data_IF_482517234200
#
_entry.id   IF_482517234200
#
_cell.length_a   1.000
_cell.length_b   1.000
_cell.length_c   1.000
_cell.angle_alpha   90.00
_cell.angle_beta   90.00
_cell.angle_gamma   90.00
#
_symmetry.space_group_name_H-M   'P 1'
#
loop_
_entity.id
_entity.type
_entity.pdbx_description
1 polymer ?
#
# COMPACT_ATOMS: atom_id res chain seq x y z
N UNK A 1 -7.69 -0.91 29.14
CA UNK A 1 -6.42 -0.97 28.17
C UNK A 1 -6.43 -1.24 27.11
N UNK A 2 -6.29 0.22 26.15
CA UNK A 2 -6.64 -0.79 24.94
C UNK A 2 -5.14 -1.50 24.66
N UNK A 3 -5.99 -2.39 23.68
CA UNK A 3 -4.91 -3.91 22.74
C UNK A 3 -4.18 -2.77 21.99
N UNK A 4 -2.96 -2.81 22.04
CA UNK A 4 -2.09 -2.06 20.86
C UNK A 4 -1.67 -3.30 19.77
N UNK A 5 -1.82 -2.87 18.51
CA UNK A 5 -1.28 -3.51 17.76
C UNK A 5 -0.13 -2.95 16.96
N UNK A 6 0.96 -4.12 16.71
CA UNK A 6 2.10 -3.50 16.09
C UNK A 6 1.65 -2.62 14.72
N UNK A 7 1.07 -2.97 13.84
CA UNK A 7 1.19 -2.13 12.76
C UNK A 7 1.96 -3.04 11.69
N UNK A 8 2.57 -4.24 12.13
CA UNK A 8 3.02 -5.28 11.58
C UNK A 8 1.86 -6.37 11.04
N UNK A 9 2.00 -6.43 9.50
CA UNK A 9 1.37 -7.68 8.18
C UNK A 9 2.42 -8.57 8.81
N UNK A 10 1.88 -9.87 9.52
CA UNK A 10 2.91 -10.94 9.05
C UNK A 10 2.39 -11.94 8.34
N UNK A 11 1.01 -11.66 7.66
CA UNK A 11 1.19 -12.15 6.58
C UNK A 11 1.69 -12.04 4.97
N UNK A 12 2.28 -10.85 5.15
CA UNK A 12 3.18 -10.83 4.09
C UNK A 12 4.46 -11.51 4.16
N UNK A 13 5.25 -12.06 5.28
CA UNK A 13 6.52 -12.77 5.59
C UNK A 13 7.10 -14.03 4.98
N UNK A 14 7.43 -14.03 4.17
CA UNK A 14 7.97 -15.78 3.84
C UNK A 14 9.14 -15.81 4.67
N UNK A 15 8.70 -17.12 5.48
CA UNK A 15 9.65 -17.59 6.97
C UNK A 15 10.27 -18.75 6.81
N UNK A 16 10.59 -19.31 5.07
CA UNK A 16 11.52 -19.89 4.02
C UNK A 16 13.12 -19.10 4.04
N UNK A 17 12.81 -18.03 4.65
CA UNK A 17 14.17 -16.74 4.10
C UNK A 17 14.12 -16.41 5.27
N UNK A 18 15.69 -16.59 6.50
CA UNK A 18 16.43 -15.95 7.14
C UNK A 18 16.03 -14.72 7.43
N UNK A 19 15.72 -13.77 8.43
CA UNK A 19 15.61 -12.18 8.53
C UNK A 19 16.94 -11.28 8.09
N UNK A 20 18.12 -12.46 8.84
CA UNK A 20 19.61 -11.98 8.67
C UNK A 20 20.43 -11.67 7.44
N UNK A 21 19.67 -13.19 6.51
CA UNK A 21 20.02 -13.15 5.37
C UNK A 21 19.43 -12.01 4.13
N UNK A 22 18.51 -12.01 4.50
CA UNK A 22 17.42 -10.94 3.44
C UNK A 22 16.26 -10.72 4.06
N UNK A 23 16.01 -9.29 4.62
CA UNK A 23 15.08 -8.85 5.75
C UNK A 23 13.91 -8.49 4.98
N UNK A 24 14.07 -7.94 3.66
CA UNK A 24 13.12 -7.22 2.84
C UNK A 24 12.52 -8.55 2.51
N UNK A 25 13.22 -9.67 1.64
CA UNK A 25 12.37 -10.85 1.13
C UNK A 25 11.66 -11.25 2.23
N UNK A 26 12.34 -11.46 4.08
CA UNK A 26 11.61 -11.88 4.97
C UNK A 26 10.08 -11.41 4.75
N UNK A 27 10.46 -10.08 5.08
CA UNK A 27 8.82 -9.20 5.04
C UNK A 27 7.91 -9.23 3.87
N UNK A 28 8.61 -9.54 3.27
CA UNK A 28 7.63 -8.69 2.25
C UNK A 28 7.44 -10.22 0.99
N UNK A 29 7.86 -11.33 0.89
CA UNK A 29 8.35 -12.84 0.07
C UNK A 29 6.94 -13.19 -0.36
N UNK A 30 5.75 -13.56 0.59
CA UNK A 30 4.51 -13.66 -0.14
C UNK A 30 3.81 -12.46 -0.79
N UNK A 31 4.15 -10.97 -0.86
CA UNK A 31 3.32 -10.17 -1.83
C UNK A 31 4.36 -10.33 -2.79
N UNK A 32 5.47 -10.62 -2.94
CA UNK A 32 6.69 -10.61 -4.03
C UNK A 32 6.54 -11.62 -4.93
N UNK A 33 5.85 -12.60 -4.16
CA UNK A 33 5.70 -14.30 -5.18
C UNK A 33 4.54 -14.15 -5.89
N UNK A 34 3.26 -13.43 -5.29
CA UNK A 34 1.96 -13.19 -5.97
C UNK A 34 1.52 -12.10 -6.77
N UNK A 35 2.25 -10.89 -6.24
CA UNK A 35 2.09 -9.91 -6.96
C UNK A 35 2.12 -9.71 -8.43
N UNK A 36 1.43 -8.92 -9.54
CA UNK A 36 2.25 -8.78 -10.42
C UNK A 36 1.76 -6.79 -10.79
N UNK A 37 2.59 -6.43 -11.44
CA UNK A 37 2.71 -5.26 -11.53
C UNK A 37 2.05 -4.99 -12.67
N UNK A 38 0.54 -4.13 -12.54
CA UNK A 38 -0.32 -4.14 -13.60
C UNK A 38 0.14 -3.74 -15.28
N UNK A 39 -0.21 -3.37 -15.89
CA UNK A 39 0.07 -3.35 -17.60
C UNK A 39 0.11 -1.85 -17.62
N UNK A 40 -0.57 -0.85 -16.69
CA UNK A 40 -0.89 0.50 -16.85
C UNK A 40 0.75 1.14 -16.46
N UNK A 41 1.28 0.47 -15.75
CA UNK A 41 1.85 1.59 -15.21
C UNK A 41 3.51 0.33 -15.16
N UNK A 42 4.79 0.99 -14.78
CA UNK A 42 5.89 0.29 -14.25
C UNK A 42 6.42 0.03 -13.44
N UNK A 43 5.21 -0.02 -12.32
CA UNK A 43 6.03 -0.34 -10.97
C UNK A 43 4.80 -0.44 -9.98
N UNK A 44 4.82 -1.35 -9.02
CA UNK A 44 3.86 -1.25 -7.90
C UNK A 44 4.42 -1.70 -6.55
N UNK A 45 3.47 -0.96 -5.19
CA UNK A 45 3.82 -1.03 -4.43
C UNK A 45 3.12 -0.27 -3.02
N UNK A 46 3.32 -0.25 -1.69
CA UNK A 46 2.77 0.68 -0.84
C UNK A 46 2.77 2.19 -1.27
N UNK A 47 3.74 2.61 -1.14
CA UNK A 47 3.09 4.25 -2.13
C UNK A 47 2.68 4.28 -3.23
N UNK A 48 2.64 3.12 -4.64
CA UNK A 48 1.26 3.42 -5.29
C UNK A 48 0.13 3.05 -4.48
N UNK A 49 0.51 2.44 -4.61
CA UNK A 49 -1.62 2.01 -3.73
C UNK A 49 -2.02 3.40 -2.78
N UNK A 50 -0.91 4.05 -2.08
CA UNK A 50 -1.68 5.23 -1.30
C UNK A 50 -1.63 6.26 -1.93
N UNK A 51 -1.16 6.57 -3.09
CA UNK A 51 -1.21 7.24 -4.42
C UNK A 51 -2.49 7.37 -5.08
N UNK A 52 -2.66 6.55 -5.11
CA UNK A 52 -3.88 5.67 -5.72
C UNK A 52 -5.43 6.09 -4.62
N UNK A 53 -5.10 5.43 -3.87
CA UNK A 53 -5.95 6.40 -2.32
C UNK A 53 -6.51 7.64 -2.63
N UNK A 54 -5.30 8.56 -2.57
CA UNK A 54 -5.00 9.80 -2.63
C UNK A 54 -6.09 10.45 -3.68
N UNK A 55 -5.50 9.93 -4.80
CA UNK A 55 -6.21 10.18 -6.15
C UNK A 55 -7.20 10.22 -6.32
N UNK A 56 -8.03 8.83 -6.01
CA UNK A 56 -9.90 8.81 -5.89
C UNK A 56 -10.29 9.56 -4.74
N UNK A 57 -9.38 9.64 -4.03
CA UNK A 57 -10.43 11.04 -2.61
C UNK A 57 -10.10 12.38 -3.18
N UNK A 58 -9.11 12.61 -3.69
CA UNK A 58 -8.97 13.94 -4.52
C UNK A 58 -10.50 14.28 -5.72
N UNK A 59 -10.55 12.89 -6.17
CA UNK A 59 -11.11 12.76 -6.97
C UNK A 59 -12.82 13.08 -6.74
N UNK A 60 -13.10 12.55 -5.67
CA UNK A 60 -14.60 12.44 -5.05
C UNK A 60 -14.84 13.73 -4.25
N UNK A 61 -14.05 14.48 -3.98
CA UNK A 61 -13.67 15.76 -3.75
C UNK A 61 -14.50 16.89 -4.39
N UNK A 62 -13.56 16.74 -5.90
CA UNK A 62 -13.94 17.62 -6.89
C UNK A 62 -15.41 16.98 -7.13
N UNK A 63 -15.89 15.86 -7.80
CA UNK A 63 -17.25 15.29 -7.93
C UNK A 63 -18.26 16.20 -6.90
N UNK A 64 -17.91 15.50 -5.55
CA UNK A 64 -18.78 16.38 -5.08
C UNK A 64 -18.97 17.73 -4.70
N UNK A 65 -17.47 18.83 -4.95
CA UNK A 65 -17.75 20.14 -5.35
C UNK A 65 -19.06 20.57 -5.78
N UNK A 66 -19.98 21.34 -5.27
CA UNK A 66 -21.27 22.34 -5.96
C UNK A 66 -20.62 23.43 -6.46
N UNK A 67 -19.50 23.77 -6.42
CA UNK A 67 -18.71 25.03 -6.55
C UNK A 67 -18.86 26.27 -5.69
N UNK A 68 -18.31 27.05 -5.10
CA UNK A 68 -17.85 27.31 -4.33
C UNK A 68 -17.34 29.08 -5.03
N UNK A 69 -17.99 30.22 -5.61
CA UNK A 69 -17.60 31.16 -5.84
C UNK A 69 -16.63 31.39 -5.00
N UNK A 70 -14.92 32.06 -5.21
CA UNK A 70 -14.46 32.27 -4.08
C UNK A 70 -14.81 33.52 -3.75
N UNK A 71 -14.84 33.99 -2.22
CA UNK A 71 -14.58 35.63 -2.04
C UNK A 71 -13.53 36.25 -2.18
#
# INVERSE_FOLDING_TARGET
MSNLKSGIDPSLFDTKVRPQDDLYVYSNGAWLSTHQIPADRSNSGITYELFLQAEAQVKAIIEEDQGKIGR
#
